data_IF_622728678288
#
_entry.id   IF_622728678288
#
_cell.length_a   1.000
_cell.length_b   1.000
_cell.length_c   1.000
_cell.angle_alpha   90.00
_cell.angle_beta   90.00
_cell.angle_gamma   90.00
#
_symmetry.space_group_name_H-M   'P 1'
#
loop_
_entity.id
_entity.type
_entity.pdbx_description
1 polymer ?
#
# COMPACT_ATOMS: atom_id res chain seq x y z
N UNK A 1 -29.33 -45.18 51.04
CA UNK A 1 -30.51 -45.63 50.20
C UNK A 1 -30.43 -46.01 49.31
N UNK A 2 -30.34 -47.10 48.54
CA UNK A 2 -30.51 -47.97 47.00
C UNK A 2 -31.72 -47.43 46.68
N UNK A 3 -32.27 -46.54 45.48
CA UNK A 3 -33.30 -46.30 45.10
C UNK A 3 -34.28 -47.48 44.54
N UNK A 4 -33.54 -48.21 44.90
CA UNK A 4 -34.10 -49.95 44.27
C UNK A 4 -35.05 -50.77 45.25
N UNK A 5 -34.64 -50.05 46.62
CA UNK A 5 -35.13 -51.13 47.77
C UNK A 5 -35.17 -50.00 48.79
N UNK A 6 -35.91 -48.76 48.78
CA UNK A 6 -36.07 -48.00 49.95
C UNK A 6 -36.78 -48.70 51.05
N UNK A 7 -36.27 -49.86 52.42
CA UNK A 7 -36.93 -49.86 53.22
C UNK A 7 -36.71 -48.97 54.27
N UNK A 8 -37.63 -47.59 54.18
CA UNK A 8 -37.74 -46.56 55.21
C UNK A 8 -38.27 -47.74 56.64
N UNK A 9 -37.61 -47.62 57.74
CA UNK A 9 -38.41 -47.88 59.52
C UNK A 9 -38.94 -48.90 59.55
N UNK A 10 -38.15 -50.24 58.97
CA UNK A 10 -38.12 -51.27 60.16
C UNK A 10 -37.58 -51.00 61.21
N UNK A 11 -38.30 -51.54 62.16
CA UNK A 11 -37.83 -51.25 63.72
C UNK A 11 -37.61 -49.84 64.25
N UNK A 12 -37.89 -48.65 63.35
CA UNK A 12 -37.89 -46.96 64.27
C UNK A 12 -39.40 -46.88 64.18
N UNK A 13 -38.64 -45.80 65.61
CA UNK A 13 -39.86 -44.67 66.00
C UNK A 13 -40.59 -44.53 64.98
N UNK A 14 -41.80 -43.97 65.12
CA UNK A 14 -42.59 -43.17 64.38
C UNK A 14 -42.23 -41.48 64.32
N UNK A 15 -41.57 -41.10 65.62
CA UNK A 15 -40.79 -39.89 65.22
C UNK A 15 -39.32 -39.93 64.35
N UNK A 16 -38.36 -41.11 64.33
CA UNK A 16 -37.96 -41.36 63.49
C UNK A 16 -37.93 -41.36 61.91
N UNK A 17 -39.22 -42.15 61.71
CA UNK A 17 -39.39 -42.18 60.52
C UNK A 17 -39.64 -40.75 59.83
N UNK A 18 -40.70 -39.85 60.29
CA UNK A 18 -40.97 -38.70 59.77
C UNK A 18 -39.69 -38.14 59.78
N UNK A 19 -39.03 -37.91 60.32
CA UNK A 19 -38.06 -36.86 60.50
C UNK A 19 -37.07 -37.50 59.41
N UNK A 20 -36.42 -38.65 58.93
CA UNK A 20 -36.13 -39.44 57.68
C UNK A 20 -36.72 -39.17 56.61
N UNK A 21 -37.77 -39.20 56.60
CA UNK A 21 -38.81 -38.87 55.18
C UNK A 21 -39.11 -37.39 54.87
N UNK A 22 -39.29 -36.18 55.96
CA UNK A 22 -39.22 -35.18 56.21
C UNK A 22 -37.06 -34.52 55.44
N UNK A 23 -36.53 -35.12 56.08
CA UNK A 23 -35.04 -35.28 54.98
C UNK A 23 -35.11 -35.52 53.87
N UNK A 24 -35.32 -36.91 53.53
CA UNK A 24 -35.55 -37.15 52.19
C UNK A 24 -36.38 -36.29 51.17
N UNK A 25 -37.32 -35.86 51.59
CA UNK A 25 -38.23 -34.71 50.91
C UNK A 25 -37.73 -33.31 50.85
N UNK A 26 -36.81 -33.17 51.83
CA UNK A 26 -35.82 -31.69 51.91
C UNK A 26 -34.57 -31.53 50.63
N UNK A 27 -34.54 -33.16 50.89
CA UNK A 27 -33.17 -33.12 49.56
C UNK A 27 -33.45 -33.29 48.16
N UNK A 28 -34.69 -33.43 47.91
CA UNK A 28 -35.39 -34.08 46.82
C UNK A 28 -35.88 -32.19 46.23
N UNK A 29 -36.42 -31.71 47.32
CA UNK A 29 -36.97 -30.16 47.05
C UNK A 29 -36.00 -29.27 46.63
N UNK A 30 -34.50 -29.54 47.35
CA UNK A 30 -33.26 -28.71 47.44
C UNK A 30 -32.15 -28.75 46.41
N UNK A 31 -32.32 -30.29 45.48
CA UNK A 31 -31.19 -31.11 45.00
C UNK A 31 -29.93 -31.73 45.44
N UNK A 32 -30.57 -31.91 46.81
CA UNK A 32 -29.14 -32.20 47.90
C UNK A 32 -28.23 -31.38 47.84
N UNK A 33 -28.83 -29.93 48.10
CA UNK A 33 -28.24 -28.73 48.28
C UNK A 33 -27.62 -28.64 49.53
N UNK A 34 -25.80 -28.61 49.98
CA UNK A 34 -25.49 -28.48 51.35
C UNK A 34 -23.92 -28.17 51.58
N UNK A 35 -23.11 -27.74 52.11
CA UNK A 35 -21.61 -27.63 52.23
C UNK A 35 -21.03 -28.88 52.29
N UNK A 36 -21.29 -30.06 52.18
CA UNK A 36 -21.06 -31.47 52.12
C UNK A 36 -21.64 -32.20 51.30
N UNK A 37 -20.84 -33.01 51.14
CA UNK A 37 -21.34 -33.79 49.84
C UNK A 37 -22.41 -35.28 50.58
N UNK A 38 -23.77 -35.37 49.81
CA UNK A 38 -24.92 -36.34 50.47
C UNK A 38 -23.94 -37.85 50.63
N UNK A 39 -24.24 -38.36 52.21
CA UNK A 39 -23.02 -39.47 52.24
C UNK A 39 -23.90 -40.55 52.19
N UNK A 40 -24.80 -40.42 51.15
CA UNK A 40 -25.76 -41.95 50.24
C UNK A 40 -25.63 -41.34 49.25
N UNK A 41 -24.57 -40.80 48.27
CA UNK A 41 -24.77 -40.65 47.02
C UNK A 41 -24.02 -42.11 46.44
N UNK A 42 -25.04 -42.52 45.29
CA UNK A 42 -25.01 -43.55 44.37
C UNK A 42 -24.71 -42.71 43.09
N UNK A 43 -24.43 -43.23 41.97
CA UNK A 43 -23.49 -42.70 40.49
C UNK A 43 -24.99 -42.68 40.18
N UNK A 44 -25.01 -41.28 39.39
CA UNK A 44 -26.15 -40.46 38.97
C UNK A 44 -26.63 -39.63 39.98
N UNK A 45 -26.07 -39.31 41.63
CA UNK A 45 -26.63 -37.94 41.91
C UNK A 45 -25.92 -36.70 41.94
N UNK A 46 -27.13 -35.93 42.16
CA UNK A 46 -26.51 -34.46 41.74
C UNK A 46 -26.45 -33.79 42.81
N UNK A 47 -25.79 -32.88 43.43
CA UNK A 47 -25.56 -32.57 44.05
C UNK A 47 -24.81 -30.82 44.19
N UNK A 48 -25.58 -30.19 44.86
CA UNK A 48 -25.79 -28.53 44.69
C UNK A 48 -24.67 -28.07 45.47
N UNK A 49 -23.37 -27.92 45.50
CA UNK A 49 -22.05 -27.66 46.84
C UNK A 49 -21.93 -25.96 47.01
N UNK A 50 -22.72 -26.13 47.89
CA UNK A 50 -22.51 -24.36 48.58
C UNK A 50 -21.69 -24.06 49.62
N UNK A 51 -20.71 -24.80 49.80
CA UNK A 51 -19.49 -24.76 50.82
C UNK A 51 -18.98 -23.34 50.37
N UNK A 52 -19.17 -22.52 49.09
CA UNK A 52 -18.61 -21.51 48.81
C UNK A 52 -19.43 -20.91 48.18
N UNK A 53 -18.89 -19.64 47.39
CA UNK A 53 -19.77 -18.96 46.46
C UNK A 53 -18.28 -18.73 45.33
N UNK A 54 -18.93 -18.94 44.10
CA UNK A 54 -20.12 -19.42 43.41
C UNK A 54 -20.41 -21.04 43.67
N UNK A 55 -21.50 -21.73 44.06
CA UNK A 55 -22.35 -23.02 44.60
C UNK A 55 -22.15 -23.92 42.76
N UNK A 56 -21.12 -25.13 43.46
CA UNK A 56 -20.91 -25.90 42.10
C UNK A 56 -21.84 -26.65 42.16
N UNK A 57 -22.39 -27.39 40.54
CA UNK A 57 -23.28 -28.28 40.24
C UNK A 57 -22.43 -29.78 39.57
N UNK A 58 -22.68 -30.48 40.63
CA UNK A 58 -21.81 -31.67 40.88
C UNK A 58 -22.27 -32.94 40.44
N UNK A 59 -21.95 -33.80 39.94
CA UNK A 59 -22.44 -35.48 39.58
C UNK A 59 -21.57 -36.36 40.03
N UNK A 60 -22.25 -37.28 41.03
CA UNK A 60 -21.75 -38.21 41.41
C UNK A 60 -20.94 -39.02 40.25
N UNK A 61 -20.15 -39.94 39.94
CA UNK A 61 -20.07 -41.05 39.19
C UNK A 61 -20.03 -42.96 39.78
N UNK A 62 -20.11 -42.75 40.80
CA UNK A 62 -19.78 -43.64 41.66
C UNK A 62 -18.63 -43.77 41.82
N UNK A 63 -17.21 -43.20 41.85
CA UNK A 63 -16.29 -42.95 42.51
C UNK A 63 -16.07 -41.88 43.13
N UNK A 64 -16.21 -40.65 41.94
CA UNK A 64 -15.92 -39.46 42.77
C UNK A 64 -17.21 -38.45 41.91
N UNK A 65 -17.12 -36.95 42.37
CA UNK A 65 -17.73 -35.84 42.27
C UNK A 65 -17.24 -35.15 40.95
N UNK A 66 -18.48 -35.11 39.64
CA UNK A 66 -17.80 -34.57 38.62
C UNK A 66 -18.03 -32.87 38.86
N UNK A 67 -17.27 -31.88 38.58
CA UNK A 67 -17.88 -30.59 38.59
C UNK A 67 -18.69 -30.30 37.48
N UNK A 68 -19.97 -30.07 37.10
CA UNK A 68 -20.46 -29.49 35.95
C UNK A 68 -20.29 -27.91 35.78
N UNK A 69 -20.79 -27.45 36.74
CA UNK A 69 -20.66 -25.62 36.10
C UNK A 69 -20.06 -25.45 38.06
N UNK A 70 -20.28 -23.94 37.71
CA UNK A 70 -20.87 -23.16 38.71
C UNK A 70 -21.85 -22.06 38.77
N UNK A 71 -22.35 -22.07 39.88
CA UNK A 71 -23.79 -21.28 39.64
C UNK A 71 -23.48 -19.82 40.65
N UNK A 72 -23.71 -18.94 39.93
CA UNK A 72 -23.38 -17.51 40.52
C UNK A 72 -24.75 -17.07 41.05
N UNK A 73 -25.58 -16.95 41.89
CA UNK A 73 -26.94 -16.90 42.52
C UNK A 73 -26.99 -15.28 42.89
N UNK A 74 -25.55 -14.75 43.01
CA UNK A 74 -25.77 -13.01 43.26
C UNK A 74 -26.34 -12.28 41.67
N UNK A 75 -25.31 -13.16 40.65
CA UNK A 75 -25.30 -12.42 39.51
C UNK A 75 -26.09 -13.17 38.45
N UNK A 76 -26.88 -14.48 38.95
CA UNK A 76 -28.01 -15.20 38.29
C UNK A 76 -27.06 -15.43 37.11
N UNK A 77 -25.87 -15.97 37.32
CA UNK A 77 -25.16 -16.58 35.84
C UNK A 77 -24.61 -17.78 36.44
N UNK A 78 -24.86 -19.02 34.87
CA UNK A 78 -24.14 -20.09 35.22
C UNK A 78 -23.11 -20.49 34.12
N UNK A 79 -22.00 -20.87 34.59
CA UNK A 79 -20.75 -21.04 33.95
C UNK A 79 -20.36 -22.56 33.94
N UNK A 80 -20.38 -23.32 32.64
CA UNK A 80 -20.53 -24.66 32.52
C UNK A 80 -18.91 -24.87 32.62
N UNK A 81 -18.32 -26.15 33.08
CA UNK A 81 -16.96 -26.44 33.02
C UNK A 81 -17.04 -27.17 31.72
N UNK A 82 -15.44 -27.43 31.14
CA UNK A 82 -15.42 -28.21 30.72
C UNK A 82 -14.14 -28.96 30.51
N UNK A 83 -13.86 -30.06 30.83
CA UNK A 83 -12.66 -30.67 30.62
C UNK A 83 -11.41 -30.35 32.77
N UNK A 84 -13.08 -30.16 33.31
CA UNK A 84 -12.56 -30.15 34.73
C UNK A 84 -12.32 -28.73 34.99
N UNK A 85 -12.73 -27.26 34.18
CA UNK A 85 -12.58 -25.87 34.27
C UNK A 85 -13.43 -25.14 33.71
N UNK A 86 -13.32 -24.15 34.65
CA UNK A 86 -15.04 -23.02 33.52
C UNK A 86 -14.46 -23.13 32.17
N UNK A 87 -15.67 -22.79 31.52
CA UNK A 87 -15.54 -22.41 29.95
C UNK A 87 -14.82 -20.78 30.54
N UNK A 88 -13.64 -20.62 29.89
CA UNK A 88 -13.46 -19.27 29.73
C UNK A 88 -13.22 -18.65 28.24
N UNK A 89 -12.66 -17.52 27.85
CA UNK A 89 -12.31 -17.17 26.51
C UNK A 89 -11.18 -17.97 25.98
N UNK A 90 -11.12 -18.51 24.94
CA UNK A 90 -9.78 -19.69 24.48
C UNK A 90 -8.98 -18.20 23.93
N UNK A 91 -8.08 -19.74 24.02
CA UNK A 91 -6.78 -18.90 23.58
C UNK A 91 -5.93 -19.79 22.38
N UNK A 92 -4.36 -19.43 22.43
CA UNK A 92 -3.94 -20.38 21.95
C UNK A 92 -3.76 -22.12 22.32
N UNK A 93 -3.97 -21.90 24.15
CA UNK A 93 -3.39 -23.03 24.39
C UNK A 93 -4.75 -23.75 25.62
N UNK A 94 -5.56 -23.07 25.69
CA UNK A 94 -6.78 -22.98 26.11
C UNK A 94 -8.29 -23.43 25.13
N UNK A 95 -9.21 -24.29 25.52
CA UNK A 95 -9.91 -24.47 24.43
C UNK A 95 -11.05 -23.34 25.12
N UNK A 96 -12.05 -22.84 24.90
CA UNK A 96 -12.72 -21.53 24.91
C UNK A 96 -13.83 -20.88 24.35
N UNK A 97 -14.67 -19.85 24.93
CA UNK A 97 -15.31 -19.29 23.90
C UNK A 97 -14.72 -18.34 22.87
N UNK A 98 -15.41 -17.81 22.00
CA UNK A 98 -14.62 -16.52 20.49
C UNK A 98 -15.53 -16.15 20.37
N UNK A 99 -15.30 -15.05 20.23
CA UNK A 99 -16.62 -13.54 19.19
C UNK A 99 -16.17 -14.06 17.83
N UNK A 100 -16.82 -13.68 16.82
CA UNK A 100 -16.98 -13.38 14.96
C UNK A 100 -16.60 -12.34 15.11
N UNK A 101 -16.08 -11.32 14.47
CA UNK A 101 -15.50 -10.13 14.56
C UNK A 101 -16.64 -9.87 13.59
N UNK A 102 -16.93 -8.33 13.75
CA UNK A 102 -17.99 -7.35 12.52
C UNK A 102 -17.36 -7.02 11.26
N UNK A 103 -18.01 -6.77 10.32
CA UNK A 103 -17.16 -6.57 9.62
C UNK A 103 -16.19 -5.33 9.31
N UNK A 104 -16.77 -4.37 9.99
CA UNK A 104 -15.94 -2.82 10.58
C UNK A 104 -14.57 -3.06 11.45
N UNK A 105 -14.63 -4.42 12.29
CA UNK A 105 -13.78 -4.89 13.11
C UNK A 105 -12.55 -5.60 12.20
N UNK A 106 -13.13 -6.00 11.51
CA UNK A 106 -12.48 -7.05 10.30
C UNK A 106 -11.83 -6.04 9.19
N UNK A 107 -12.55 -4.87 9.13
CA UNK A 107 -11.71 -3.73 8.13
C UNK A 107 -11.01 -2.95 8.75
N UNK A 108 -10.38 -3.06 10.23
CA UNK A 108 -9.79 -1.90 10.80
C UNK A 108 -8.70 -2.71 10.84
N UNK A 109 -8.67 -4.15 11.00
CA UNK A 109 -7.57 -5.28 11.96
C UNK A 109 -6.83 -5.29 13.21
N UNK A 110 -7.61 -4.37 13.87
CA UNK A 110 -6.95 -4.35 15.43
C UNK A 110 -7.40 -5.20 16.42
N UNK A 111 -8.41 -5.71 16.21
CA UNK A 111 -8.91 -6.52 17.21
C UNK A 111 -8.53 -8.41 16.96
N UNK A 112 -7.55 -8.69 18.59
CA UNK A 112 -7.03 -9.61 18.15
C UNK A 112 -7.31 -10.90 18.78
N UNK A 113 -8.48 -10.53 19.43
CA UNK A 113 -9.39 -11.03 20.31
C UNK A 113 -10.58 -12.07 19.78
N UNK A 114 -11.08 -11.43 18.19
CA UNK A 114 -12.25 -12.07 17.18
C UNK A 114 -11.80 -12.95 16.36
N UNK A 115 -12.55 -13.83 16.10
CA UNK A 115 -12.24 -15.04 14.33
C UNK A 115 -12.92 -14.24 13.46
N UNK A 116 -12.20 -14.02 12.19
CA UNK A 116 -12.96 -14.45 11.25
C UNK A 116 -13.57 -15.39 10.01
N UNK A 117 -14.61 -15.47 9.61
CA UNK A 117 -15.12 -16.34 8.78
C UNK A 117 -14.28 -16.59 7.32
N UNK A 118 -14.10 -17.38 6.58
CA UNK A 118 -13.75 -17.67 5.21
C UNK A 118 -14.08 -16.93 4.38
N UNK A 119 -15.50 -16.33 4.62
CA UNK A 119 -16.27 -15.83 4.24
C UNK A 119 -16.24 -14.33 3.93
N UNK A 120 -16.10 -13.51 5.52
CA UNK A 120 -15.54 -12.28 5.77
C UNK A 120 -13.76 -11.71 5.20
N UNK A 121 -12.86 -13.18 5.02
CA UNK A 121 -11.62 -13.15 4.58
C UNK A 121 -11.85 -13.19 2.96
N UNK A 122 -12.77 -14.07 2.06
CA UNK A 122 -13.02 -13.41 0.95
C UNK A 122 -13.37 -12.56 0.19
N UNK A 123 -14.50 -11.76 0.80
CA UNK A 123 -14.45 -10.88 0.70
C UNK A 123 -13.23 -9.20 1.19
N UNK A 124 -12.24 -9.42 1.91
CA UNK A 124 -10.88 -8.73 2.12
C UNK A 124 -9.70 -9.56 1.04
N UNK A 125 -9.97 -10.84 0.90
CA UNK A 125 -8.58 -11.46 0.09
C UNK A 125 -9.16 -12.22 -1.26
N UNK A 126 -9.89 -12.47 -1.51
CA UNK A 126 -10.83 -13.59 -2.60
C UNK A 126 -10.74 -13.24 -3.69
N UNK A 127 -11.15 -11.83 -4.13
CA UNK A 127 -12.15 -11.81 -5.37
C UNK A 127 -11.64 -10.14 -6.27
N UNK A 128 -11.07 -9.15 -5.45
CA UNK A 128 -10.80 -8.29 -6.25
C UNK A 128 -9.29 -7.64 -6.70
N UNK A 129 -9.15 -9.24 -7.39
CA UNK A 129 -7.79 -8.51 -8.38
C UNK A 129 -8.12 -7.44 -9.14
N UNK A 130 -7.83 -6.15 -8.87
CA UNK A 130 -8.70 -4.77 -9.59
C UNK A 130 -9.17 -5.29 -10.77
N UNK A 131 -10.29 -5.39 -11.43
CA UNK A 131 -10.83 -5.85 -12.59
C UNK A 131 -11.13 -4.76 -13.22
N UNK A 132 -10.79 -3.56 -12.77
CA UNK A 132 -10.61 -2.41 -13.39
C UNK A 132 -9.60 -1.58 -11.84
N UNK A 133 -8.72 -0.86 -12.88
CA UNK A 133 -7.94 0.60 -11.44
C UNK A 133 -8.49 1.71 -12.68
N UNK A 134 -9.45 2.52 -11.38
CA UNK A 134 -9.82 3.83 -11.90
C UNK A 134 -8.56 4.79 -12.40
N UNK A 135 -9.12 5.33 -12.85
CA UNK A 135 -8.11 6.48 -12.90
C UNK A 135 -7.48 7.33 -11.92
N UNK A 136 -8.52 7.32 -10.65
CA UNK A 136 -8.25 8.30 -9.68
C UNK A 136 -7.17 7.39 -8.56
N UNK A 137 -7.15 5.70 -8.78
CA UNK A 137 -5.94 5.10 -8.34
C UNK A 137 -4.44 4.91 -8.98
N UNK A 138 -4.46 5.39 -10.20
CA UNK A 138 -3.22 5.55 -10.76
C UNK A 138 -2.61 7.04 -10.37
N UNK A 139 -1.60 7.20 -9.75
CA UNK A 139 -0.84 7.84 -9.78
C UNK A 139 -0.38 8.90 -11.14
N UNK A 140 -1.20 9.44 -11.84
CA UNK A 140 -0.62 9.89 -12.90
C UNK A 140 -0.59 11.25 -13.32
N UNK A 141 0.81 11.93 -13.71
CA UNK A 141 1.08 13.11 -14.01
C UNK A 141 1.30 13.52 -15.32
N UNK A 142 1.30 14.76 -16.08
CA UNK A 142 1.28 15.25 -17.55
C UNK A 142 2.58 15.73 -17.25
N UNK A 143 2.95 15.76 -18.43
CA UNK A 143 4.49 16.52 -18.79
C UNK A 143 4.94 16.72 -20.30
N UNK A 144 5.04 18.28 -20.26
CA UNK A 144 5.97 18.51 -21.78
C UNK A 144 7.20 18.21 -22.07
N UNK A 145 7.62 18.44 -23.46
CA UNK A 145 8.96 18.65 -24.22
C UNK A 145 8.33 19.35 -25.48
N UNK A 146 8.92 20.43 -25.53
CA UNK A 146 9.08 20.99 -26.98
C UNK A 146 10.18 21.65 -27.80
N UNK A 147 10.14 21.95 -29.20
CA UNK A 147 11.27 22.63 -29.40
C UNK A 147 10.62 23.59 -30.52
N UNK A 148 11.50 24.73 -30.62
CA UNK A 148 11.09 25.88 -32.04
C UNK A 148 12.35 25.77 -32.77
N UNK A 149 11.50 26.02 -34.08
CA UNK A 149 12.78 26.42 -35.39
C UNK A 149 11.91 27.45 -36.11
N UNK A 150 13.08 27.76 -36.85
CA UNK A 150 12.89 28.30 -38.07
C UNK A 150 13.19 28.20 -39.36
N UNK A 151 13.40 26.90 -39.56
CA UNK A 151 13.65 25.87 -40.40
C UNK A 151 12.43 25.66 -41.48
N UNK A 152 12.46 25.65 -42.89
CA UNK A 152 11.23 24.91 -43.07
C UNK A 152 11.34 23.52 -43.78
N UNK A 153 11.62 22.89 -43.00
CA UNK A 153 12.27 21.12 -42.47
C UNK A 153 12.36 20.78 -41.27
N UNK A 154 11.90 20.93 -39.94
CA UNK A 154 11.91 20.64 -39.06
C UNK A 154 11.67 19.49 -38.36
N UNK A 155 12.83 19.08 -37.90
CA UNK A 155 12.10 17.23 -36.92
C UNK A 155 12.60 17.51 -35.72
N UNK A 156 11.61 17.21 -35.27
CA UNK A 156 11.73 17.44 -33.50
C UNK A 156 12.18 16.21 -33.01
N UNK A 157 12.94 16.63 -32.27
CA UNK A 157 12.99 15.09 -31.39
C UNK A 157 13.37 15.17 -29.89
N UNK A 158 12.65 14.23 -29.09
CA UNK A 158 12.53 14.93 -27.46
C UNK A 158 12.29 13.60 -27.04
N UNK A 159 13.15 13.72 -25.88
CA UNK A 159 12.54 12.47 -24.83
C UNK A 159 11.78 12.58 -24.13
N UNK A 160 10.42 12.15 -24.13
CA UNK A 160 9.20 11.95 -23.66
C UNK A 160 9.05 11.98 -21.81
N UNK A 161 8.81 12.56 -21.02
CA UNK A 161 8.43 12.44 -19.75
C UNK A 161 7.69 10.96 -19.16
N UNK A 162 7.86 10.55 -18.36
CA UNK A 162 7.24 8.92 -18.45
C UNK A 162 8.04 7.78 -19.08
N UNK A 163 8.34 7.80 -20.25
CA UNK A 163 9.16 6.90 -20.82
C UNK A 163 8.28 5.51 -21.05
N UNK A 164 8.69 4.31 -20.61
CA UNK A 164 7.77 3.14 -21.34
C UNK A 164 6.01 3.67 -20.60
N UNK A 165 6.04 4.61 -19.62
CA UNK A 165 4.72 4.32 -18.86
C UNK A 165 3.65 5.51 -19.35
N UNK A 166 4.22 6.38 -20.06
CA UNK A 166 4.09 7.38 -21.18
C UNK A 166 2.60 7.05 -22.05
N UNK A 167 1.30 7.74 -22.01
CA UNK A 167 0.36 7.33 -22.54
C UNK A 167 -0.45 8.78 -23.70
N UNK A 168 -0.90 8.15 -24.31
CA UNK A 168 -1.45 9.59 -24.85
C UNK A 168 -1.09 11.00 -25.63
N UNK A 169 0.00 10.35 -26.30
CA UNK A 169 0.87 11.81 -26.41
C UNK A 169 -0.23 12.61 -27.49
N UNK A 170 0.13 14.20 -27.00
CA UNK A 170 -1.01 15.30 -27.89
C UNK A 170 0.27 15.98 -28.29
N UNK A 171 0.20 16.34 -29.57
CA UNK A 171 0.83 17.61 -30.28
C UNK A 171 0.14 18.72 -30.58
N UNK A 172 1.01 19.83 -29.90
CA UNK A 172 0.59 21.18 -29.80
C UNK A 172 1.34 21.68 -30.64
N UNK A 173 0.79 22.94 -31.15
CA UNK A 173 1.55 23.81 -32.54
C UNK A 173 0.84 24.81 -32.56
N UNK A 174 1.64 25.91 -33.06
CA UNK A 174 1.27 27.41 -32.77
C UNK A 174 0.44 27.58 -34.16
N UNK A 175 0.55 26.80 -35.23
CA UNK A 175 0.15 27.49 -36.14
C UNK A 175 -0.84 25.74 -37.21
N UNK A 176 -1.59 25.72 -37.78
CA UNK A 176 -1.88 24.91 -38.93
C UNK A 176 -1.33 24.20 -39.45
N UNK A 177 -0.62 22.95 -39.07
CA UNK A 177 0.33 21.77 -39.66
C UNK A 177 -0.31 20.93 -39.99
N UNK A 178 0.20 20.01 -40.61
CA UNK A 178 0.39 18.43 -40.49
C UNK A 178 1.41 18.05 -40.33
N UNK A 179 1.50 17.56 -39.04
CA UNK A 179 2.25 16.47 -38.29
C UNK A 179 2.31 14.37 -38.51
N UNK A 180 3.37 14.52 -38.86
CA UNK A 180 4.33 13.13 -39.30
C UNK A 180 4.53 13.06 -37.30
N UNK A 181 3.55 11.75 -36.50
CA UNK A 181 4.50 11.63 -35.29
C UNK A 181 4.86 10.35 -35.26
N UNK A 182 5.97 9.81 -34.88
CA UNK A 182 6.69 8.86 -34.04
C UNK A 182 6.74 8.42 -32.89
N UNK A 183 6.66 7.49 -32.59
CA UNK A 183 6.95 7.03 -31.07
C UNK A 183 8.17 5.97 -31.06
N UNK A 184 8.99 5.96 -30.38
CA UNK A 184 10.06 5.14 -30.22
C UNK A 184 10.95 4.99 -31.96
N UNK A 185 11.58 6.27 -32.28
CA UNK A 185 12.79 6.58 -33.14
C UNK A 185 13.85 7.20 -32.55
N UNK A 186 15.11 5.62 -33.02
CA UNK A 186 16.56 5.67 -32.65
C UNK A 186 16.37 5.07 -31.26
N UNK A 187 16.79 3.54 -31.92
CA UNK A 187 16.68 2.48 -31.14
C UNK A 187 17.98 2.34 -29.97
N UNK A 188 19.00 3.48 -30.47
CA UNK A 188 19.93 3.27 -29.34
C UNK A 188 19.61 3.75 -27.89
N UNK A 189 19.44 3.34 -26.99
CA UNK A 189 19.80 3.28 -25.57
C UNK A 189 18.42 3.68 -24.68
N UNK A 190 17.29 2.88 -24.90
CA UNK A 190 16.41 2.30 -24.46
C UNK A 190 15.13 3.08 -23.74
N UNK A 191 15.23 4.71 -24.56
CA UNK A 191 14.63 6.04 -24.54
C UNK A 191 13.26 6.17 -25.08
N UNK A 192 12.80 6.53 -24.43
CA UNK A 192 11.18 6.82 -25.56
C UNK A 192 11.24 7.97 -25.94
N UNK A 193 12.07 8.23 -27.21
CA UNK A 193 11.82 9.62 -28.65
C UNK A 193 10.37 9.72 -28.48
N UNK A 194 10.24 11.07 -28.87
CA UNK A 194 8.81 11.48 -29.85
C UNK A 194 9.98 12.03 -31.20
N UNK A 195 9.41 11.18 -32.10
CA UNK A 195 9.79 12.31 -33.69
C UNK A 195 8.60 13.13 -34.04
N UNK A 196 8.75 14.42 -34.15
CA UNK A 196 7.76 15.30 -35.35
C UNK A 196 7.88 15.64 -36.24
N UNK A 197 7.91 15.62 -37.48
CA UNK A 197 8.28 16.11 -38.40
C UNK A 197 7.20 17.36 -38.93
N UNK A 198 7.33 18.43 -39.27
CA UNK A 198 6.59 19.48 -39.97
C UNK A 198 6.80 19.35 -41.46
N UNK A 199 6.11 19.17 -42.18
CA UNK A 199 6.11 19.20 -43.57
C UNK A 199 5.73 20.59 -43.90
N UNK A 200 5.82 21.22 -45.09
CA UNK A 200 5.44 22.61 -45.72
C UNK A 200 4.94 23.71 -44.70
N UNK A 201 6.65 24.19 -43.85
CA UNK A 201 6.03 25.52 -43.16
C UNK A 201 6.65 26.77 -43.54
N UNK A 202 5.58 27.50 -43.40
CA UNK A 202 5.85 29.19 -43.00
C UNK A 202 6.09 29.71 -42.04
N UNK A 203 7.26 30.58 -41.61
CA UNK A 203 7.74 30.93 -40.44
C UNK A 203 7.89 29.88 -39.18
N UNK A 204 8.62 30.63 -38.35
CA UNK A 204 9.23 29.79 -36.87
C UNK A 204 7.91 29.14 -36.27
N UNK A 205 8.06 27.93 -35.91
CA UNK A 205 6.75 27.39 -35.24
C UNK A 205 7.46 26.27 -34.22
N UNK A 206 6.82 26.70 -33.06
CA UNK A 206 7.02 25.91 -31.10
C UNK A 206 6.25 23.77 -31.88
N UNK A 207 6.83 23.14 -31.84
CA UNK A 207 6.59 22.06 -31.75
C UNK A 207 6.72 21.30 -29.97
N UNK A 208 5.25 20.76 -29.48
CA UNK A 208 4.87 20.95 -28.22
C UNK A 208 4.22 19.30 -27.79
N UNK A 209 4.72 18.32 -27.34
CA UNK A 209 4.55 16.99 -27.21
C UNK A 209 4.50 17.59 -25.88
N UNK A 210 3.07 16.93 -25.89
CA UNK A 210 2.65 16.47 -24.36
C UNK A 210 2.31 15.34 -23.58
N UNK A 211 2.62 14.46 -22.93
CA UNK A 211 2.27 13.19 -22.92
C UNK A 211 1.60 13.04 -20.96
N UNK A 212 0.63 12.03 -20.67
CA UNK A 212 0.19 11.66 -19.66
C UNK A 212 0.97 10.26 -19.04
N UNK A 213 1.56 10.46 -17.85
CA UNK A 213 2.55 8.88 -17.52
C UNK A 213 2.06 9.01 -16.20
N UNK A 214 2.25 7.44 -15.86
CA UNK A 214 1.94 7.41 -14.59
C UNK A 214 3.02 7.09 -13.53
N UNK A 215 3.47 7.66 -12.87
CA UNK A 215 4.10 7.97 -11.40
C UNK A 215 4.39 7.40 -10.72
N UNK A 216 5.72 6.09 -10.88
CA UNK A 216 6.09 5.27 -9.18
C UNK A 216 6.62 5.86 -7.67
N UNK A 217 7.47 6.82 -8.33
CA UNK A 217 8.55 6.92 -7.36
C UNK A 217 9.22 8.61 -7.27
N UNK A 218 7.76 9.83 -6.95
CA UNK A 218 7.91 10.54 -6.42
C UNK A 218 8.02 10.69 -4.84
N UNK A 219 8.90 11.48 -4.25
CA UNK A 219 9.26 12.59 -4.46
C UNK A 219 11.18 12.08 -5.08
N UNK A 220 11.61 13.21 -5.87
CA UNK A 220 12.81 12.93 -6.06
C UNK A 220 13.96 13.66 -5.32
N UNK A 221 15.02 13.50 -5.43
CA UNK A 221 15.93 14.50 -4.19
C UNK A 221 17.38 14.23 -5.07
N UNK A 222 17.80 15.99 -5.61
CA UNK A 222 19.22 15.09 -6.05
C UNK A 222 20.50 15.56 -4.98
N UNK A 223 19.91 15.59 -3.66
CA UNK A 223 20.84 15.54 -2.33
C UNK A 223 20.71 17.20 -1.50
N UNK A 224 20.07 17.96 -1.83
CA UNK A 224 19.70 19.33 -1.26
C UNK A 224 18.23 19.11 -0.93
N UNK A 225 17.52 17.92 -1.00
CA UNK A 225 15.90 18.19 -0.61
C UNK A 225 14.77 17.68 -1.53
N UNK A 226 13.75 17.43 -1.75
CA UNK A 226 12.93 16.80 -2.47
C UNK A 226 12.45 18.49 -3.28
N UNK A 227 12.42 17.41 -4.59
CA UNK A 227 12.32 18.73 -6.14
C UNK A 227 11.02 18.88 -6.14
N UNK A 228 10.36 20.06 -6.19
CA UNK A 228 9.20 20.63 -6.84
C UNK A 228 8.65 19.89 -8.14
N UNK A 229 10.15 19.82 -9.03
CA UNK A 229 9.70 19.33 -10.41
C UNK A 229 11.07 19.68 -11.14
N UNK A 230 10.76 19.82 -12.85
CA UNK A 230 12.12 19.96 -13.39
C UNK A 230 11.59 20.83 -14.57
N UNK A 231 12.31 21.75 -14.84
CA UNK A 231 11.86 22.55 -16.01
C UNK A 231 13.31 22.62 -16.74
N UNK A 232 13.41 22.16 -16.98
CA UNK A 232 14.56 22.27 -18.66
C UNK A 232 14.34 23.04 -19.38
N UNK A 233 15.17 24.21 -20.04
CA UNK A 233 15.30 24.94 -21.01
C UNK A 233 16.05 24.80 -22.14
N UNK A 234 16.03 24.59 -23.27
CA UNK A 234 17.22 24.60 -24.38
C UNK A 234 17.23 25.84 -25.04
N UNK A 235 18.29 26.65 -24.71
CA UNK A 235 18.94 28.24 -25.55
C UNK A 235 19.92 27.93 -26.77
N UNK A 236 19.40 28.78 -27.29
CA UNK A 236 20.45 29.25 -28.37
C UNK A 236 21.82 30.34 -27.33
N UNK A 237 22.92 30.30 -28.45
CA UNK A 237 23.85 31.32 -28.15
C UNK A 237 23.73 32.75 -27.75
N UNK A 238 22.70 32.96 -27.97
CA UNK A 238 21.85 34.67 -27.43
C UNK A 238 21.15 34.25 -26.29
N UNK A 239 20.69 32.96 -25.46
CA UNK A 239 20.12 33.03 -24.79
C UNK A 239 18.26 33.18 -24.95
N UNK A 240 18.32 33.13 -25.97
CA UNK A 240 16.92 32.91 -26.53
C UNK A 240 16.23 31.55 -26.21
N UNK A 241 15.02 31.00 -25.41
CA UNK A 241 15.09 29.97 -25.54
C UNK A 241 14.33 29.31 -27.08
N UNK A 242 14.46 28.15 -27.39
CA UNK A 242 14.16 27.11 -28.15
C UNK A 242 13.23 26.05 -28.01
N UNK A 243 13.45 25.63 -26.63
CA UNK A 243 12.71 24.20 -26.10
C UNK A 243 12.76 24.52 -24.39
N UNK A 244 11.61 23.87 -24.24
CA UNK A 244 11.39 23.02 -22.74
C UNK A 244 11.15 21.95 -22.59
N UNK A 245 11.26 21.89 -21.34
CA UNK A 245 10.45 20.55 -20.51
C UNK A 245 9.96 20.70 -19.47
N UNK A 246 8.92 20.39 -19.18
CA UNK A 246 8.30 20.73 -17.41
C UNK A 246 7.33 19.49 -17.84
N UNK A 247 8.04 18.46 -16.47
CA UNK A 247 7.35 17.34 -15.82
C UNK A 247 7.63 16.89 -14.12
N UNK A 248 6.73 16.51 -13.51
CA UNK A 248 7.07 16.24 -12.25
C UNK A 248 8.39 15.52 -11.82
N UNK A 249 8.29 14.65 -13.12
CA UNK A 249 9.71 13.43 -13.29
C UNK A 249 11.13 13.86 -14.15
N UNK A 250 11.88 13.25 -13.50
CA UNK A 250 13.27 14.06 -14.74
C UNK A 250 13.70 13.35 -15.46
N UNK A 251 13.68 13.59 -17.07
CA UNK A 251 13.70 12.98 -18.09
C UNK A 251 14.55 11.28 -18.23
N UNK A 252 15.61 11.38 -17.00
CA UNK A 252 16.00 9.73 -16.59
C UNK A 252 15.52 8.80 -15.92
N UNK A 253 14.00 9.66 -15.04
CA UNK A 253 13.87 8.77 -14.09
C UNK A 253 13.04 7.70 -14.89
N UNK A 254 12.47 7.16 -15.73
CA UNK A 254 11.76 6.33 -16.56
C UNK A 254 12.58 6.04 -17.69
N UNK A 255 13.51 6.65 -18.66
CA UNK A 255 13.73 6.43 -19.89
C UNK A 255 15.24 6.10 -19.82
N UNK A 256 15.91 5.62 -18.87
CA UNK A 256 16.96 4.64 -18.49
C UNK A 256 16.72 3.33 -18.55
N UNK A 257 18.42 2.40 -18.44
CA UNK A 257 18.27 1.19 -17.96
C UNK A 257 17.64 0.60 -16.10
N UNK A 258 17.72 2.25 -15.46
CA UNK A 258 17.24 1.78 -14.18
C UNK A 258 15.94 1.56 -13.47
N UNK A 259 15.85 -0.03 -13.44
CA UNK A 259 14.15 -0.09 -12.87
C UNK A 259 14.13 0.45 -11.89
N UNK A 260 13.03 1.73 -11.32
CA UNK A 260 13.17 2.15 -10.41
C UNK A 260 11.61 1.89 -9.85
N UNK A 261 10.74 1.10 -10.46
CA UNK A 261 9.09 0.97 -10.38
C UNK A 261 9.43 0.05 -9.09
N UNK A 262 8.42 0.33 -8.05
CA UNK A 262 8.17 -0.32 -6.71
C UNK A 262 7.29 -1.80 -7.29
N UNK A 263 8.20 -3.05 -6.89
CA UNK A 263 7.25 -4.66 -6.77
C UNK A 263 6.87 -4.53 -5.89
N UNK A 264 7.22 -4.09 -4.70
CA UNK A 264 6.89 -4.22 -2.92
C UNK A 264 6.84 -3.02 -2.04
N UNK A 265 5.82 -2.51 -1.55
CA UNK A 265 5.90 -1.38 -0.62
C UNK A 265 5.84 -2.05 0.61
N UNK A 266 6.58 -1.82 1.30
CA UNK A 266 6.63 -2.00 3.18
C UNK A 266 5.70 -0.84 3.66
N UNK A 267 4.21 -1.28 4.02
CA UNK A 267 3.14 -0.91 4.50
C UNK A 267 3.64 0.00 5.95
N UNK A 268 4.34 -0.71 6.68
CA UNK A 268 4.44 0.16 7.93
C UNK A 268 5.73 1.15 7.73
N UNK A 269 7.01 1.04 7.21
CA UNK A 269 7.66 1.98 6.64
C UNK A 269 7.45 3.17 5.94
N UNK A 270 6.70 2.61 4.33
CA UNK A 270 6.40 3.72 3.54
C UNK A 270 7.75 3.38 2.06
N UNK A 271 8.75 2.37 2.49
CA UNK A 271 9.77 2.00 1.74
C UNK A 271 9.51 1.76 0.76
N UNK A 272 10.16 1.47 -0.14
CA UNK A 272 9.50 1.19 -1.95
C UNK A 272 11.05 0.24 -2.65
N UNK A 273 10.57 -1.32 -2.17
CA UNK A 273 11.62 -2.14 -3.52
C UNK A 273 11.12 -2.18 -4.31
N UNK A 274 12.63 -2.82 -4.92
CA UNK A 274 12.47 -3.21 -6.27
C UNK A 274 12.84 -4.92 -6.28
N UNK A 275 12.50 -6.00 -7.00
CA UNK A 275 12.55 -7.03 -7.27
C UNK A 275 14.18 -7.08 -8.44
N UNK A 276 15.31 -7.58 -8.13
CA UNK A 276 16.54 -7.98 -9.17
C UNK A 276 16.77 -9.36 -8.91
N UNK A 277 17.29 -9.44 -9.88
CA UNK A 277 17.51 -10.94 -10.05
C UNK A 277 18.76 -10.71 -9.16
N UNK A 278 19.01 -11.56 -8.65
CA UNK A 278 20.32 -11.97 -7.90
C UNK A 278 21.49 -12.42 -8.64
N UNK A 279 22.82 -11.83 -8.12
CA UNK A 279 23.65 -12.14 -9.69
C UNK A 279 24.21 -13.70 -9.24
N UNK A 280 24.13 -14.30 -10.08
CA UNK A 280 24.30 -15.62 -10.26
C UNK A 280 25.58 -15.99 -10.97
N UNK A 281 26.49 -16.96 -10.65
CA UNK A 281 27.63 -17.57 -11.71
C UNK A 281 26.89 -18.41 -12.56
N UNK A 282 28.12 -17.95 -13.73
CA UNK A 282 27.90 -18.78 -14.73
C UNK A 282 27.48 -20.29 -14.89
N UNK A 283 28.34 -21.01 -13.82
CA UNK A 283 27.63 -22.39 -13.56
C UNK A 283 26.64 -22.44 -13.20
N UNK A 284 25.45 -21.98 -12.32
CA UNK A 284 24.37 -21.83 -11.77
C UNK A 284 23.32 -21.95 -12.95
N UNK A 285 23.98 -20.76 -14.25
CA UNK A 285 23.06 -20.10 -14.81
C UNK A 285 23.28 -21.60 -16.32
N UNK A 286 24.20 -22.28 -16.49
CA UNK A 286 24.56 -23.35 -17.14
C UNK A 286 23.53 -24.61 -16.88
N UNK A 287 23.39 -24.34 -15.77
CA UNK A 287 22.95 -25.69 -14.64
C UNK A 287 21.27 -25.51 -14.85
N UNK A 288 20.68 -24.71 -14.82
CA UNK A 288 19.51 -23.97 -15.39
C UNK A 288 18.55 -24.04 -13.91
N UNK A 289 19.43 -23.37 -12.99
CA UNK A 289 19.27 -23.21 -11.74
C UNK A 289 17.90 -22.20 -11.91
N UNK A 290 16.83 -22.30 -10.95
CA UNK A 290 15.39 -21.38 -10.62
C UNK A 290 15.97 -19.75 -10.30
N UNK A 291 15.55 -18.51 -11.15
CA UNK A 291 15.38 -17.55 -10.96
C UNK A 291 15.27 -16.72 -9.16
N UNK A 292 16.51 -17.16 -8.50
CA UNK A 292 16.73 -16.19 -7.11
C UNK A 292 16.51 -14.71 -7.70
N UNK A 293 15.63 -14.09 -6.73
CA UNK A 293 15.40 -12.80 -6.30
C UNK A 293 15.51 -12.18 -5.75
N UNK A 294 15.89 -11.26 -5.40
CA UNK A 294 16.23 -10.01 -3.97
C UNK A 294 15.32 -8.62 -4.13
N UNK A 295 15.14 -8.74 -2.76
CA UNK A 295 14.38 -7.32 -2.82
C UNK A 295 14.95 -5.99 -2.73
N UNK A 296 15.30 -4.94 -3.21
CA UNK A 296 16.51 -3.86 -2.95
C UNK A 296 15.41 -2.40 -2.92
N UNK A 297 15.91 -1.69 -1.37
CA UNK A 297 15.79 -0.64 -1.44
C UNK A 297 15.50 0.37 -2.35
N UNK A 298 14.68 1.02 -3.17
CA UNK A 298 14.53 2.42 -4.04
C UNK A 298 15.44 3.27 -3.49
N UNK A 299 16.38 3.47 -3.31
CA UNK A 299 16.89 4.88 -2.82
C UNK A 299 17.42 6.14 -3.67
N UNK A 300 17.50 7.23 -3.32
CA UNK A 300 17.47 8.08 -4.31
C UNK A 300 18.90 8.05 -5.19
N UNK A 301 20.13 7.52 -4.70
CA UNK A 301 21.01 7.17 -5.44
C UNK A 301 20.77 6.52 -6.82
N UNK A 302 19.62 4.96 -6.80
CA UNK A 302 19.00 4.65 -7.85
C UNK A 302 17.63 5.23 -8.59
N UNK A 303 17.69 6.10 -7.78
CA UNK A 303 16.18 6.99 -8.83
C UNK A 303 17.27 8.32 -9.51
N UNK A 304 18.23 8.40 -8.90
CA UNK A 304 19.60 9.20 -10.00
C UNK A 304 20.59 8.42 -10.64
N UNK A 305 20.16 7.18 -10.64
CA UNK A 305 21.49 6.38 -11.21
C UNK A 305 22.13 6.83 -12.83
N UNK A 306 20.42 7.20 -13.66
CA UNK A 306 20.48 7.30 -15.16
C UNK A 306 21.18 8.07 -15.18
N UNK A 307 20.75 9.46 -14.15
CA UNK A 307 21.28 11.08 -14.40
C UNK A 307 21.99 11.51 -15.31
N UNK A 308 23.51 10.81 -15.53
CA UNK A 308 24.49 10.51 -16.38
C UNK A 308 24.31 10.68 -17.92
N UNK A 309 23.47 9.55 -17.72
CA UNK A 309 23.20 8.71 -19.51
C UNK A 309 22.28 9.84 -19.77
N UNK A 310 21.06 10.44 -19.29
CA UNK A 310 20.06 11.10 -19.74
C UNK A 310 19.77 12.63 -19.15
N UNK A 311 21.16 13.63 -19.23
CA UNK A 311 21.14 14.73 -18.38
C UNK A 311 19.91 15.57 -18.74
N UNK A 312 19.81 15.75 -19.96
CA UNK A 312 18.51 16.60 -20.54
C UNK A 312 18.03 15.90 -21.44
N UNK A 313 16.52 16.28 -22.24
CA UNK A 313 15.85 15.76 -23.02
C UNK A 313 15.77 16.33 -24.11
N UNK A 314 16.79 16.77 -24.49
CA UNK A 314 16.80 17.54 -25.98
C UNK A 314 17.92 17.08 -26.41
N UNK A 315 17.99 16.94 -28.00
CA UNK A 315 19.28 16.91 -29.19
C UNK A 315 19.64 17.99 -28.80
N UNK A 316 20.91 18.37 -28.81
CA UNK A 316 21.64 19.74 -29.08
C UNK A 316 22.39 20.29 -30.09
N UNK A 317 22.56 21.07 -30.72
CA UNK A 317 23.46 21.29 -32.25
C UNK A 317 24.31 22.01 -31.28
N UNK A 318 25.61 22.69 -32.38
CA UNK A 318 26.90 23.66 -31.94
C UNK A 318 26.22 24.73 -31.81
N UNK A 319 26.26 25.38 -30.09
CA UNK A 319 26.48 26.69 -30.00
C UNK A 319 25.02 26.52 -29.05
N UNK A 320 23.80 25.40 -28.86
CA UNK A 320 23.05 25.09 -28.09
C UNK A 320 23.78 24.54 -26.70
N UNK A 321 22.74 25.44 -25.57
CA UNK A 321 22.96 24.64 -24.43
C UNK A 321 21.32 24.19 -23.76
N UNK A 322 21.62 23.24 -22.50
CA UNK A 322 20.48 22.85 -21.95
C UNK A 322 20.75 23.51 -20.51
N UNK A 323 19.70 23.88 -20.07
CA UNK A 323 20.01 24.45 -18.63
C UNK A 323 18.87 23.90 -17.48
N UNK A 324 18.63 23.63 -16.58
CA UNK A 324 18.00 23.62 -15.43
C UNK A 324 17.50 24.46 -14.46
N UNK A 325 16.38 24.83 -14.79
CA UNK A 325 15.34 26.13 -13.64
C UNK A 325 15.92 25.33 -12.28
N UNK A 326 16.21 25.79 -11.26
CA UNK A 326 16.67 25.67 -10.02
C UNK A 326 15.17 24.70 -9.66
N UNK A 327 15.65 23.35 -9.49
CA UNK A 327 14.29 22.20 -9.48
C UNK A 327 13.50 22.41 -7.96
N UNK A 328 14.49 23.77 -6.80
CA UNK A 328 14.17 23.99 -5.34
C UNK A 328 12.90 25.08 -5.65
N UNK A 329 12.60 25.60 -6.80
CA UNK A 329 11.88 27.03 -7.06
C UNK A 329 10.38 26.38 -6.39
N UNK A 330 9.75 27.04 -5.95
CA UNK A 330 8.39 26.79 -5.28
C UNK A 330 7.52 27.40 -6.80
N UNK A 331 8.03 28.31 -7.45
CA UNK A 331 7.43 28.36 -8.71
C UNK A 331 7.18 27.36 -9.93
N UNK A 332 8.25 26.63 -10.16
CA UNK A 332 7.91 25.35 -10.72
C UNK A 332 6.57 24.17 -10.51
N UNK A 333 6.38 24.42 -9.00
CA UNK A 333 5.31 23.39 -8.52
C UNK A 333 3.91 24.15 -8.91
N UNK A 334 3.76 25.73 -9.27
CA UNK A 334 2.86 26.23 -9.18
C UNK A 334 2.75 26.11 -10.73
N UNK A 335 3.60 26.16 -11.89
CA UNK A 335 3.23 25.94 -13.33
C UNK A 335 3.05 24.49 -13.91
N UNK A 336 3.51 23.40 -12.89
CA UNK A 336 2.86 22.01 -12.83
C UNK A 336 1.40 21.79 -12.60
N UNK A 337 0.70 23.10 -11.88
CA UNK A 337 -0.33 22.94 -11.23
C UNK A 337 -0.97 23.38 -12.45
N UNK A 338 -0.54 24.60 -12.85
CA UNK A 338 -1.58 25.04 -13.78
C UNK A 338 -1.34 23.79 -15.51
N UNK A 339 -0.27 23.48 -15.15
CA UNK A 339 0.25 22.40 -16.54
C UNK A 339 -1.38 21.22 -16.55
N UNK A 340 -1.15 20.58 -15.30
CA UNK A 340 -2.63 19.77 -14.59
C UNK A 340 -3.76 20.43 -14.66
N UNK A 341 -4.02 21.89 -14.75
CA UNK A 341 -5.35 22.14 -14.64
C UNK A 341 -5.71 22.21 -16.18
N UNK A 342 -4.68 22.22 -16.96
CA UNK A 342 -4.64 22.32 -18.71
C UNK A 342 -4.57 23.44 -19.10
N UNK A 343 -3.91 24.27 -18.42
CA UNK A 343 -3.21 25.53 -19.30
C UNK A 343 -2.30 25.58 -20.29
N UNK A 344 -1.61 26.24 -20.47
CA UNK A 344 -1.20 26.82 -22.04
C UNK A 344 0.52 26.78 -21.47
N UNK A 345 1.16 26.44 -20.52
CA UNK A 345 2.44 26.89 -20.15
C UNK A 345 3.68 26.91 -20.99
N UNK A 346 3.28 26.47 -22.43
CA UNK A 346 4.69 26.83 -23.31
C UNK A 346 4.15 28.17 -23.95
N UNK A 347 3.33 28.80 -24.14
CA UNK A 347 2.74 30.35 -24.75
C UNK A 347 3.51 31.13 -23.42
N UNK A 348 3.14 30.73 -22.23
CA UNK A 348 4.15 31.68 -21.42
C UNK A 348 5.29 31.95 -21.54
N UNK A 349 6.11 30.66 -21.66
CA UNK A 349 7.35 30.33 -21.43
C UNK A 349 7.98 31.22 -22.49
N UNK A 350 7.24 31.08 -23.96
CA UNK A 350 7.85 31.80 -25.34
C UNK A 350 8.26 33.34 -25.32
N UNK A 351 6.38 33.36 -24.39
CA UNK A 351 6.16 35.07 -24.61
C UNK A 351 7.01 36.20 -23.77
N UNK A 352 8.15 35.03 -22.95
CA UNK A 352 9.07 36.05 -22.10
C UNK A 352 8.44 36.50 -20.93
N UNK A 353 7.74 35.77 -20.32
CA UNK A 353 7.28 36.04 -18.72
C UNK A 353 8.01 35.33 -17.55
N UNK A 354 8.72 34.75 -18.15
CA UNK A 354 9.83 33.98 -17.18
C UNK A 354 11.34 33.78 -18.58
N UNK A 355 12.34 34.70 -17.64
CA UNK A 355 13.71 33.52 -18.42
C UNK A 355 14.77 33.05 -17.16
N UNK A 356 15.46 31.63 -17.64
CA UNK A 356 16.19 31.61 -16.92
C UNK A 356 17.57 33.13 -16.56
N UNK A 357 18.25 32.90 -15.18
CA UNK A 357 19.12 33.64 -14.79
C UNK A 357 20.74 32.79 -16.02
N UNK A 358 21.32 33.98 -15.96
CA UNK A 358 22.78 33.36 -16.25
C UNK A 358 23.56 33.15 -15.72
N UNK A 359 23.54 33.16 -14.17
CA UNK A 359 24.50 32.29 -13.66
C UNK A 359 24.20 31.26 -13.04
N UNK A 360 25.01 30.62 -12.34
CA UNK A 360 25.40 29.06 -12.30
C UNK A 360 24.85 29.39 -10.60
N UNK A 361 24.00 28.31 -10.08
CA UNK A 361 23.63 27.96 -8.98
C UNK A 361 24.63 27.07 -8.53
N UNK A 362 25.19 26.55 -7.59
CA UNK A 362 26.34 26.09 -6.68
C UNK A 362 25.27 24.67 -6.09
N UNK A 363 24.49 23.90 -6.99
CA UNK A 363 23.49 22.63 -6.60
C UNK A 363 23.95 21.12 -7.20
N UNK A 364 23.72 20.65 -6.40
CA UNK A 364 23.59 19.23 -7.54
C UNK A 364 22.85 18.92 -8.12
N UNK A 365 23.06 18.10 -9.63
CA UNK A 365 22.47 17.99 -10.55
C UNK A 365 23.08 17.37 -11.64
N UNK A 366 22.37 17.50 -12.97
CA UNK A 366 22.64 16.47 -14.00
C UNK A 366 24.06 17.11 -14.12
N UNK A 367 25.56 15.75 -14.97
CA UNK A 367 26.44 16.23 -15.44
C UNK A 367 25.94 17.39 -17.14
N UNK A 368 26.82 17.98 -17.01
CA UNK A 368 26.81 19.41 -18.35
C UNK A 368 25.51 19.88 -18.40
N UNK A 369 24.28 20.04 -17.40
CA UNK A 369 23.67 20.94 -16.69
C UNK A 369 23.99 21.79 -16.21
N UNK A 370 23.53 23.13 -16.32
CA UNK A 370 24.21 24.32 -15.75
C UNK A 370 23.05 24.85 -15.34
N UNK A 371 22.28 24.83 -13.44
CA UNK A 371 21.18 25.23 -13.18
C UNK A 371 21.24 26.25 -12.90
N UNK A 372 19.95 27.12 -13.13
CA UNK A 372 20.07 28.66 -13.13
C UNK A 372 18.58 28.90 -12.30
N UNK A 373 18.66 30.17 -11.36
CA UNK A 373 17.54 30.65 -11.01
C UNK A 373 16.71 31.22 -12.20
N UNK A 374 15.05 30.98 -12.01
CA UNK A 374 13.91 31.65 -12.69
C UNK A 374 13.78 32.95 -12.33
N UNK A 375 13.37 33.91 -13.53
CA UNK A 375 13.42 35.35 -13.64
C UNK A 375 12.19 35.72 -14.20
N UNK A 376 11.29 36.42 -13.73
CA UNK A 376 10.17 36.98 -13.64
C UNK A 376 10.26 38.50 -14.05
N UNK A 377 9.36 38.76 -15.20
CA UNK A 377 9.50 39.98 -15.36
C UNK A 377 7.85 40.71 -14.93
#
# INVERSE_FOLDING_TARGET
MTQSNPVIGADKSGLQYRNEDNEGKRALLTHHKGAEPPSYAEAGTLWLDDSAAPWLLKWYDGTGWIVQGALNTTAEEFTPFIGGAALGDASESVRGLVRRASNAEAEAGENTEKYITPAQLAEFGGGNFLESVSQGDLNTSVGDVSSSSVSTDFVFIGTLPGGQYGFGHTLLGTTSHIFETMISTDIAAETAKIRARRTNPAGSATITARQRYITASPPFDMGDGAVHGFLFLKLDAAGNILGHYLADVPPWGYNGPTVIRADKIDRKTGKKYRKILKPRSMEEYMDGAAPEYIHEEITQDIKNADMALIPHPFTLEDGETAVLVDPMDGRIEKLLQLQNAGEEIAAAIYDGYFRPDNAALARKGPPGVMQVALKVF
#
